data_IF_025811953855
#
_entry.id   IF_025811953855
#
_cell.length_a   1.000
_cell.length_b   1.000
_cell.length_c   1.000
_cell.angle_alpha   90.00
_cell.angle_beta   90.00
_cell.angle_gamma   90.00
#
_symmetry.space_group_name_H-M   'P 1'
#
loop_
_entity.id
_entity.type
_entity.pdbx_description
1 polymer ?
#
# COMPACT_ATOMS: atom_id res chain seq x y z
N UNK A 1 -9.65 -10.60 68.21
CA UNK A 1 -10.27 -10.81 66.82
C UNK A 1 -9.57 -9.71 66.29
N UNK A 2 -9.16 -8.60 65.86
CA UNK A 2 -8.69 -7.07 66.16
C UNK A 2 -7.59 -6.81 64.77
N UNK A 3 -6.82 -8.20 64.53
CA UNK A 3 -6.08 -8.14 63.33
C UNK A 3 -6.37 -8.56 61.67
N UNK A 4 -7.14 -9.40 61.73
CA UNK A 4 -8.10 -9.60 60.45
C UNK A 4 -8.73 -8.53 60.00
N UNK A 5 -9.31 -7.47 60.00
CA UNK A 5 -9.93 -6.39 59.39
C UNK A 5 -8.95 -5.98 58.99
N UNK A 6 -8.08 -5.30 59.26
CA UNK A 6 -6.88 -4.38 58.52
C UNK A 6 -6.21 -5.71 57.38
N UNK A 7 -5.88 -6.62 57.83
CA UNK A 7 -5.80 -7.19 56.52
C UNK A 7 -6.35 -7.82 55.75
N UNK A 8 -7.78 -7.25 55.51
CA UNK A 8 -8.61 -7.37 54.54
C UNK A 8 -8.97 -6.22 53.89
N UNK A 9 -9.03 -4.68 54.87
CA UNK A 9 -8.48 -3.48 54.07
C UNK A 9 -7.37 -3.56 52.92
N UNK A 10 -6.49 -3.88 53.28
CA UNK A 10 -5.26 -3.86 52.72
C UNK A 10 -5.02 -4.59 51.33
N UNK A 11 -5.70 -5.92 51.51
CA UNK A 11 -5.77 -6.50 50.92
C UNK A 11 -7.11 -6.10 49.51
N UNK A 12 -8.25 -5.81 50.35
CA UNK A 12 -8.94 -4.95 49.21
C UNK A 12 -8.46 -3.56 48.45
N UNK A 13 -7.97 -2.83 49.35
CA UNK A 13 -6.85 -1.61 48.86
C UNK A 13 -6.04 -1.90 47.27
N UNK A 14 -5.27 -3.04 47.95
CA UNK A 14 -4.20 -3.80 46.69
C UNK A 14 -5.00 -4.18 45.49
N UNK A 15 -6.30 -4.68 45.55
CA UNK A 15 -6.82 -5.34 44.21
C UNK A 15 -7.39 -3.95 43.88
N UNK A 16 -8.19 -2.82 44.82
CA UNK A 16 -8.80 -2.19 43.92
C UNK A 16 -7.83 -0.55 43.19
N UNK A 17 -6.35 -0.84 43.57
CA UNK A 17 -5.19 -0.47 42.95
C UNK A 17 -5.02 -1.04 41.86
N UNK A 18 -4.39 -2.11 41.44
CA UNK A 18 -4.54 -2.87 40.81
C UNK A 18 -5.71 -3.01 39.35
N UNK A 19 -6.95 -3.21 39.89
CA UNK A 19 -7.88 -2.74 38.90
C UNK A 19 -8.09 -1.18 38.29
N UNK A 20 -8.00 -0.35 39.22
CA UNK A 20 -7.57 1.44 38.59
C UNK A 20 -6.63 1.38 37.76
N UNK A 21 -5.40 0.47 38.30
CA UNK A 21 -3.82 0.59 36.97
C UNK A 21 -4.56 -0.06 35.54
N UNK A 22 -5.01 -0.86 35.72
CA UNK A 22 -5.65 -2.08 34.19
C UNK A 22 -7.09 -1.24 33.63
N UNK A 23 -7.57 -0.67 33.97
CA UNK A 23 -8.68 0.27 33.58
C UNK A 23 -8.45 1.18 32.18
N UNK A 24 -7.43 2.36 32.21
CA UNK A 24 -6.74 2.86 31.43
C UNK A 24 -5.90 1.48 30.26
N UNK A 25 -5.66 0.61 30.53
CA UNK A 25 -4.79 -0.12 29.62
C UNK A 25 -5.75 -0.96 28.73
N UNK A 26 -7.19 -1.29 29.69
CA UNK A 26 -8.39 -1.84 28.63
C UNK A 26 -8.70 -1.18 27.95
N UNK A 27 -9.09 0.49 28.36
CA UNK A 27 -9.54 1.49 27.05
C UNK A 27 -8.66 1.65 26.10
N UNK A 28 -7.20 1.48 26.11
CA UNK A 28 -6.21 1.79 25.48
C UNK A 28 -6.69 0.74 24.30
N UNK A 29 -6.77 -0.75 24.61
CA UNK A 29 -6.68 -1.70 24.16
C UNK A 29 -8.56 -1.71 23.31
N UNK A 30 -9.05 -1.20 24.45
CA UNK A 30 -10.78 -1.36 23.52
C UNK A 30 -10.54 0.04 22.21
N UNK A 31 -9.86 1.01 22.79
CA UNK A 31 -10.16 2.05 21.71
C UNK A 31 -8.93 1.48 20.50
N UNK A 32 -8.27 0.66 20.53
CA UNK A 32 -6.84 0.32 19.09
C UNK A 32 -7.84 -0.84 18.90
N UNK A 33 -8.74 -2.16 19.21
CA UNK A 33 -9.71 -2.77 19.21
C UNK A 33 -10.65 -2.24 17.84
N UNK A 34 -11.48 -1.23 18.37
CA UNK A 34 -12.14 -0.20 17.99
C UNK A 34 -11.77 0.29 16.56
N UNK A 35 -10.66 0.61 16.37
CA UNK A 35 -9.99 1.20 15.52
C UNK A 35 -10.07 0.42 14.65
N UNK A 36 -9.33 -0.86 15.24
CA UNK A 36 -9.30 -2.05 13.80
C UNK A 36 -10.39 -2.49 13.31
N UNK A 37 -11.56 -2.74 14.21
CA UNK A 37 -12.64 -2.56 13.26
C UNK A 37 -13.44 -1.36 12.62
N UNK A 38 -13.38 -0.63 12.99
CA UNK A 38 -13.62 0.74 12.29
C UNK A 38 -12.50 0.61 11.42
N UNK A 39 -11.63 -0.01 10.79
CA UNK A 39 -10.36 -0.06 9.92
C UNK A 39 -11.28 -1.38 9.44
N UNK A 40 -12.05 -1.86 9.10
CA UNK A 40 -12.95 -2.07 8.03
C UNK A 40 -12.80 -1.57 6.73
N UNK A 41 -11.66 -0.98 6.46
CA UNK A 41 -11.23 -0.11 5.57
C UNK A 41 -12.04 -0.73 4.07
N UNK A 42 -12.48 0.57 3.37
CA UNK A 42 -12.96 -0.57 2.02
C UNK A 42 -11.31 -0.86 1.55
N UNK A 43 -11.73 -2.46 0.78
CA UNK A 43 -9.99 -2.91 0.62
C UNK A 43 -9.40 -1.73 -0.42
N UNK A 44 -7.96 -1.88 -0.04
CA UNK A 44 -7.38 -0.75 -0.35
C UNK A 44 -7.81 -0.34 -1.78
N UNK A 45 -8.39 0.75 -2.05
CA UNK A 45 -8.43 1.23 -3.83
C UNK A 45 -8.86 0.13 -4.60
N UNK A 46 -10.01 -0.77 -4.53
CA UNK A 46 -10.32 -2.26 -5.06
C UNK A 46 -10.16 -2.03 -6.77
N UNK A 47 -10.59 -0.89 -7.71
CA UNK A 47 -9.78 -0.64 -8.42
C UNK A 47 -8.24 -0.86 -8.58
N UNK A 48 -7.50 -0.40 -7.81
CA UNK A 48 -6.13 -0.49 -8.18
C UNK A 48 -5.58 -2.26 -8.11
N UNK A 49 -6.09 -3.19 -7.53
CA UNK A 49 -5.95 -4.13 -7.19
C UNK A 49 -6.32 -4.86 -8.38
N UNK A 50 -7.88 -4.55 -8.86
CA UNK A 50 -8.05 -4.81 -10.16
C UNK A 50 -6.95 -4.75 -11.21
N UNK A 51 -6.80 -3.48 -11.30
CA UNK A 51 -5.89 -3.17 -12.58
C UNK A 51 -4.35 -3.96 -12.47
N UNK A 52 -3.86 -4.18 -10.73
CA UNK A 52 -2.37 -4.84 -10.93
C UNK A 52 -3.10 -6.33 -11.33
N UNK A 53 -3.90 -6.91 -10.84
CA UNK A 53 -4.41 -8.35 -11.23
C UNK A 53 -4.37 -8.64 -13.04
N UNK A 54 -4.72 -7.66 -13.27
CA UNK A 54 -4.96 -7.55 -14.75
C UNK A 54 -3.64 -7.41 -15.42
N UNK A 55 -2.52 -6.53 -14.82
CA UNK A 55 -1.57 -6.23 -15.23
C UNK A 55 -0.43 -7.47 -15.28
N UNK A 56 -0.44 -8.35 -14.19
CA UNK A 56 0.60 -9.55 -13.97
C UNK A 56 0.74 -10.52 -14.90
N UNK A 57 -0.27 -11.02 -16.07
CA UNK A 57 -0.03 -11.58 -16.86
C UNK A 57 0.20 -11.24 -18.09
N UNK A 58 0.62 -10.15 -18.66
CA UNK A 58 1.30 -9.55 -19.26
C UNK A 58 2.76 -8.67 -19.00
N UNK A 59 3.24 -9.46 -17.76
CA UNK A 59 4.48 -8.90 -17.07
C UNK A 59 5.30 -10.10 -17.12
N UNK A 60 5.83 -9.94 -17.66
CA UNK A 60 7.47 -10.90 -17.74
C UNK A 60 7.95 -11.29 -15.83
N UNK A 61 8.19 -12.51 -15.63
CA UNK A 61 8.46 -12.70 -14.56
C UNK A 61 10.10 -12.37 -14.54
N UNK A 62 10.81 -12.33 -14.95
CA UNK A 62 12.71 -12.52 -15.01
C UNK A 62 13.08 -11.37 -15.14
N UNK A 63 12.25 -9.74 -15.28
CA UNK A 63 12.79 -8.54 -16.36
C UNK A 63 12.77 -7.30 -15.01
N UNK A 64 13.12 -6.24 -15.37
CA UNK A 64 12.85 -5.32 -14.67
C UNK A 64 11.55 -4.29 -15.89
N UNK A 65 11.10 -3.68 -14.95
CA UNK A 65 9.77 -2.87 -15.52
C UNK A 65 10.38 -1.29 -15.32
N UNK A 66 9.95 -0.87 -16.59
CA UNK A 66 10.00 0.80 -16.45
C UNK A 66 8.83 1.67 -15.96
N UNK A 67 9.43 2.46 -15.37
CA UNK A 67 7.82 3.24 -15.04
C UNK A 67 8.14 4.40 -15.81
N UNK A 68 7.39 5.38 -16.22
CA UNK A 68 6.94 6.60 -16.83
C UNK A 68 6.01 7.57 -16.53
N UNK A 69 5.96 8.53 -15.58
CA UNK A 69 5.02 9.05 -14.32
C UNK A 69 4.78 10.60 -15.18
N UNK A 70 4.11 11.12 -15.64
CA UNK A 70 3.45 12.54 -15.99
C UNK A 70 2.98 13.28 -14.42
N UNK A 71 3.20 12.92 -13.77
CA UNK A 71 2.78 13.60 -12.48
C UNK A 71 4.74 14.23 -12.00
N UNK A 72 4.68 15.53 -11.54
CA UNK A 72 5.55 16.22 -11.34
C UNK A 72 6.42 15.32 -10.45
N UNK A 73 7.59 15.64 -10.51
CA UNK A 73 8.81 14.79 -10.01
C UNK A 73 8.90 15.56 -8.50
N UNK A 74 9.00 14.47 -7.48
CA UNK A 74 8.61 15.03 -5.84
C UNK A 74 7.10 15.38 -5.74
N UNK A 75 5.98 15.34 -6.19
CA UNK A 75 5.10 15.42 -5.60
C UNK A 75 3.85 14.21 -5.33
N UNK A 76 3.72 14.41 -4.28
CA UNK A 76 2.68 13.59 -3.57
C UNK A 76 2.09 12.49 -4.05
N UNK A 77 1.45 13.13 -5.43
CA UNK A 77 0.82 12.28 -6.28
C UNK A 77 1.81 11.16 -6.73
N UNK A 78 2.82 11.70 -7.34
CA UNK A 78 3.97 10.53 -7.90
C UNK A 78 4.76 9.52 -7.33
N UNK A 79 4.85 10.06 -5.72
CA UNK A 79 5.32 9.32 -5.33
C UNK A 79 4.43 7.84 -4.66
N UNK A 80 3.13 8.32 -4.21
CA UNK A 80 2.21 7.18 -3.98
C UNK A 80 1.90 6.22 -5.39
N UNK A 81 1.79 6.59 -6.34
CA UNK A 81 1.54 5.73 -7.52
C UNK A 81 3.25 4.57 -7.71
N UNK A 82 4.79 5.49 -7.59
CA UNK A 82 5.40 4.51 -7.55
C UNK A 82 5.79 3.75 -6.54
N UNK A 83 5.20 4.23 -5.39
CA UNK A 83 5.14 2.97 -4.04
C UNK A 83 3.79 2.26 -4.02
N UNK A 84 2.90 2.49 -4.65
CA UNK A 84 2.17 1.56 -4.80
C UNK A 84 2.84 0.62 -5.84
N UNK A 85 3.02 0.71 -7.09
CA UNK A 85 3.07 0.03 -8.47
C UNK A 85 4.55 -0.67 -7.63
N UNK A 86 5.60 -0.06 -7.06
CA UNK A 86 6.48 -1.13 -6.48
C UNK A 86 6.64 -2.00 -5.32
N UNK A 87 5.07 -2.11 -4.38
CA UNK A 87 4.37 -3.11 -3.53
C UNK A 87 3.13 -3.67 -4.53
N UNK A 88 2.82 -3.30 -5.26
CA UNK A 88 2.12 -4.39 -6.21
C UNK A 88 3.25 -5.17 -7.09
N UNK A 89 3.90 -4.94 -7.58
CA UNK A 89 4.63 -5.50 -8.39
C UNK A 89 5.69 -6.35 -7.28
N UNK A 90 5.87 -6.06 -6.09
CA UNK A 90 7.08 -6.80 -5.12
C UNK A 90 7.71 -8.01 -5.20
N UNK A 91 7.88 -9.11 -6.47
CA UNK A 91 8.21 -9.72 -7.08
C UNK A 91 9.44 -9.01 -8.07
N UNK A 92 9.09 -7.81 -9.28
CA UNK A 92 9.70 -7.22 -10.00
C UNK A 92 10.52 -5.89 -9.77
N UNK A 93 11.72 -6.18 -9.89
CA UNK A 93 12.11 -4.41 -9.79
C UNK A 93 11.56 -3.49 -10.88
N UNK A 94 10.77 -2.42 -10.36
CA UNK A 94 10.66 -1.54 -10.87
C UNK A 94 11.49 0.01 -11.29
N UNK A 95 12.15 -0.58 -12.15
CA UNK A 95 13.39 0.79 -12.42
C UNK A 95 12.89 2.04 -12.81
N UNK A 96 13.40 3.41 -12.67
CA UNK A 96 12.86 4.71 -13.76
C UNK A 96 13.77 4.14 -15.06
N UNK A 97 12.94 4.53 -16.59
CA UNK A 97 13.29 4.52 -17.20
C UNK A 97 14.64 3.52 -18.43
N UNK A 98 14.17 1.94 -17.55
CA UNK A 98 15.14 1.38 -18.35
C UNK A 98 14.80 -0.10 -18.04
N UNK A 99 13.73 0.01 -19.16
CA UNK A 99 12.60 -1.89 -19.61
C UNK A 99 12.39 -1.98 -20.77
N UNK A 100 12.54 -3.23 -21.16
CA UNK A 100 11.47 -3.93 -22.61
C UNK A 100 10.06 -3.24 -22.22
N UNK A 101 9.38 -3.33 -21.15
CA UNK A 101 7.96 -3.00 -20.85
C UNK A 101 8.18 -1.77 -19.79
N UNK A 102 7.12 -0.80 -20.26
CA UNK A 102 6.99 -0.08 -19.45
C UNK A 102 5.33 0.58 -19.28
N UNK A 103 5.88 0.67 -18.38
CA UNK A 103 4.19 1.46 -17.56
C UNK A 103 3.92 2.91 -17.42
N UNK A 104 2.74 3.38 -18.12
CA UNK A 104 3.07 4.82 -18.23
C UNK A 104 1.62 4.92 -17.53
N UNK A 105 2.20 6.57 -16.46
CA UNK A 105 0.95 7.43 -15.70
C UNK A 105 0.77 8.69 -15.93
N UNK A 106 0.05 9.36 -16.70
CA UNK A 106 -1.22 8.46 -17.23
C UNK A 106 -1.02 8.15 -18.92
N UNK A 107 -1.92 7.43 -19.31
CA UNK A 107 -1.68 6.79 -20.75
C UNK A 107 -1.38 7.59 -21.44
N UNK A 108 -2.34 8.94 -21.73
CA UNK A 108 -1.44 10.35 -22.76
C UNK A 108 -0.28 10.73 -22.82
N UNK A 109 0.52 10.39 -22.00
CA UNK A 109 1.71 10.66 -21.98
C UNK A 109 2.75 9.67 -22.42
N UNK A 110 2.35 8.47 -23.27
CA UNK A 110 2.58 7.56 -23.99
C UNK A 110 3.30 7.91 -25.33
N UNK A 111 2.90 8.97 -25.76
CA UNK A 111 3.52 9.56 -27.22
C UNK A 111 5.04 10.55 -26.89
N UNK A 112 5.15 11.13 -24.99
CA UNK A 112 5.93 11.34 -25.05
C UNK A 112 7.57 10.66 -24.35
N UNK A 113 7.32 9.28 -24.44
CA UNK A 113 8.57 8.23 -24.51
C UNK A 113 9.14 8.43 -25.31
N UNK A 114 10.80 8.39 -24.67
CA UNK A 114 11.93 8.45 -25.82
C UNK A 114 11.60 7.20 -26.75
N UNK A 115 12.05 7.54 -28.35
CA UNK A 115 11.56 6.57 -29.25
C UNK A 115 10.13 5.77 -29.04
N UNK A 116 9.25 6.49 -29.12
CA UNK A 116 8.09 5.98 -28.81
C UNK A 116 7.19 5.45 -29.86
N UNK A 117 7.65 5.31 -31.10
CA UNK A 117 7.79 4.63 -32.57
C UNK A 117 8.18 2.57 -31.79
N UNK A 118 9.28 2.93 -30.97
CA UNK A 118 9.54 1.32 -30.26
C UNK A 118 8.81 0.88 -29.84
N UNK A 119 8.27 1.22 -29.31
CA UNK A 119 7.00 0.78 -28.54
C UNK A 119 5.59 0.32 -28.91
N UNK A 120 5.17 -0.64 -28.51
CA UNK A 120 3.60 -1.09 -29.08
C UNK A 120 2.72 -1.45 -27.63
N UNK A 121 1.36 -0.52 -27.54
CA UNK A 121 0.58 -0.82 -26.26
C UNK A 121 0.18 -2.08 -26.05
N UNK A 122 0.67 -2.65 -25.26
CA UNK A 122 -0.11 -4.02 -24.83
C UNK A 122 -1.63 -3.92 -24.21
N UNK A 123 -1.95 -3.04 -23.53
CA UNK A 123 -3.05 -2.62 -22.87
C UNK A 123 -3.02 -1.56 -21.88
N UNK A 124 -4.65 -1.16 -22.02
CA UNK A 124 -4.01 0.19 -21.42
C UNK A 124 -5.81 0.05 -20.56
N UNK A 125 -5.66 0.71 -19.00
CA UNK A 125 -6.66 0.10 -18.00
C UNK A 125 -7.41 1.81 -17.87
N UNK A 126 -8.06 1.92 -18.73
CA UNK A 126 -9.21 3.09 -18.29
C UNK A 126 -8.23 4.51 -18.86
N UNK A 127 -7.96 5.58 -17.78
CA UNK A 127 -7.11 6.44 -17.72
C UNK A 127 -6.03 6.51 -16.83
N UNK A 128 -5.61 5.88 -16.49
CA UNK A 128 -4.86 5.33 -15.07
C UNK A 128 -3.56 5.34 -15.66
N UNK A 129 -3.27 3.86 -15.97
CA UNK A 129 -2.33 3.62 -16.84
C UNK A 129 -2.13 3.27 -18.05
N UNK A 130 -1.28 2.75 -18.66
CA UNK A 130 -0.97 1.98 -20.43
C UNK A 130 0.00 1.16 -20.07
N UNK A 131 -0.01 -0.39 -20.02
CA UNK A 131 1.39 -1.00 -20.71
C UNK A 131 2.14 -0.83 -21.81
N UNK A 132 3.79 -0.88 -22.09
CA UNK A 132 3.58 -0.25 -23.35
C UNK A 132 4.91 -1.50 -23.24
N UNK A 133 4.97 -2.07 -24.40
CA UNK A 133 6.12 -3.41 -24.51
C UNK A 133 6.87 -2.64 -25.98
N UNK A 134 8.17 -3.09 -25.75
CA UNK A 134 9.15 -2.01 -26.72
C UNK A 134 9.47 -3.33 -27.62
N UNK A 135 9.17 -2.66 -28.73
CA UNK A 135 8.70 -3.94 -30.52
C UNK A 135 10.25 -4.53 -30.69
N UNK A 136 11.13 -3.81 -30.52
CA UNK A 136 12.65 -4.27 -30.80
C UNK A 136 13.57 -4.01 -30.20
N UNK A 137 14.33 -4.77 -29.62
CA UNK A 137 15.77 -4.74 -28.44
C UNK A 137 16.70 -3.50 -29.27
#
# INVERSE_FOLDING_TARGET
>A
MRGAWLGTLVAAAILLHSACAAVPRLSANWRLWSRLQQAQRPAPDVTWDRYYADLIPYLPADRSVGLVQGARAGSPAQEREYYFLQYALAPRLIEPGAAEFVIVSPPSIAATLPDASAYVPVRTFDTDFALMRRARP
#
